data_IF_548268764705
#
_entry.id   IF_548268764705
#
_cell.length_a   1.000
_cell.length_b   1.000
_cell.length_c   1.000
_cell.angle_alpha   90.00
_cell.angle_beta   90.00
_cell.angle_gamma   90.00
#
_symmetry.space_group_name_H-M   'P 1'
#
loop_
_entity.id
_entity.type
_entity.pdbx_description
1 polymer ?
#
# COMPACT_ATOMS: atom_id res chain seq x y z
N UNK A 1 20.26 -19.59 1.28
CA UNK A 1 19.66 -18.30 0.93
C UNK A 1 18.33 -18.69 0.33
N UNK A 2 17.68 -17.23 0.39
CA UNK A 2 16.21 -17.75 -0.04
C UNK A 2 15.29 -16.03 -0.73
N UNK A 3 14.59 -16.41 -1.88
CA UNK A 3 13.97 -15.25 -1.90
C UNK A 3 13.54 -14.18 -0.43
N UNK A 4 13.38 -13.09 -0.35
CA UNK A 4 13.61 -11.87 0.67
C UNK A 4 12.24 -12.42 1.28
N UNK A 5 11.14 -12.34 0.60
CA UNK A 5 9.65 -13.18 0.88
C UNK A 5 9.41 -14.02 2.29
N UNK A 6 10.28 -14.63 2.37
CA UNK A 6 10.34 -15.14 3.40
C UNK A 6 10.29 -14.66 4.91
N UNK A 7 10.93 -13.59 4.90
CA UNK A 7 11.10 -12.51 5.68
C UNK A 7 10.00 -11.47 6.05
N UNK A 8 9.07 -10.99 4.93
CA UNK A 8 8.08 -10.28 4.67
C UNK A 8 6.62 -11.14 4.31
N UNK A 9 5.63 -9.58 4.85
CA UNK A 9 4.67 -9.60 4.51
C UNK A 9 3.94 -11.44 5.23
N UNK A 10 2.93 -12.36 4.49
CA UNK A 10 1.99 -13.14 5.16
C UNK A 10 2.82 -14.31 4.86
N UNK A 11 3.98 -14.50 4.12
CA UNK A 11 5.03 -15.44 4.56
C UNK A 11 5.90 -15.51 6.09
N UNK A 12 5.75 -14.68 7.09
CA UNK A 12 6.46 -14.68 8.57
C UNK A 12 5.29 -15.62 9.14
N UNK A 13 4.69 -15.05 9.53
CA UNK A 13 3.80 -15.91 10.18
C UNK A 13 3.12 -16.84 9.57
N UNK A 14 3.48 -17.85 8.44
CA UNK A 14 3.49 -19.08 8.28
C UNK A 14 4.64 -19.49 8.29
N UNK A 15 6.01 -19.44 8.52
CA UNK A 15 7.32 -19.88 8.22
C UNK A 15 7.94 -19.97 9.94
N UNK A 16 8.08 -18.49 10.73
CA UNK A 16 9.02 -18.42 11.45
C UNK A 16 8.25 -18.96 12.64
N UNK A 17 6.68 -19.05 13.16
CA UNK A 17 6.46 -19.28 14.35
C UNK A 17 6.72 -20.79 14.53
N UNK A 18 6.99 -21.67 13.41
CA UNK A 18 7.17 -23.41 13.72
C UNK A 18 8.56 -23.60 14.22
N UNK A 19 9.59 -22.41 13.37
CA UNK A 19 11.25 -22.56 13.55
C UNK A 19 11.66 -22.19 15.12
N UNK A 20 10.78 -21.53 15.57
CA UNK A 20 11.20 -20.44 16.82
C UNK A 20 10.40 -21.25 17.83
N UNK A 21 9.45 -22.32 17.62
CA UNK A 21 9.13 -23.15 18.69
C UNK A 21 9.86 -24.48 18.64
N UNK A 22 10.51 -24.61 17.04
CA UNK A 22 11.48 -25.99 17.91
C UNK A 22 12.65 -25.55 18.54
N UNK A 23 12.67 -24.30 19.20
CA UNK A 23 14.10 -24.17 19.68
C UNK A 23 15.32 -23.66 18.80
N UNK A 24 14.96 -22.91 18.18
CA UNK A 24 15.77 -22.59 16.98
C UNK A 24 15.95 -20.97 16.98
N UNK A 25 16.72 -20.34 16.96
CA UNK A 25 16.96 -19.15 16.39
C UNK A 25 17.42 -18.03 14.72
N UNK A 26 17.35 -17.10 14.91
CA UNK A 26 18.54 -16.62 13.86
C UNK A 26 19.79 -16.20 14.39
N UNK A 27 20.62 -16.63 13.98
CA UNK A 27 21.85 -16.30 14.62
C UNK A 27 22.42 -15.59 13.12
N UNK A 28 22.43 -15.57 11.99
CA UNK A 28 23.28 -14.30 11.25
C UNK A 28 21.89 -14.49 10.09
N UNK A 29 22.01 -12.82 9.61
CA UNK A 29 20.31 -12.38 8.43
C UNK A 29 21.60 -11.68 7.56
N UNK A 30 21.61 -12.07 6.57
CA UNK A 30 22.04 -10.81 5.20
C UNK A 30 21.07 -10.36 4.73
N UNK A 31 20.56 -9.12 4.60
CA UNK A 31 19.47 -8.25 4.54
C UNK A 31 19.29 -8.38 3.11
N UNK A 32 18.12 -7.84 2.34
CA UNK A 32 18.12 -7.78 1.16
C UNK A 32 19.42 -7.81 0.34
N UNK A 33 19.85 -8.29 -0.81
CA UNK A 33 20.69 -7.54 -2.04
C UNK A 33 19.80 -8.42 -3.67
N UNK A 34 20.17 -7.89 -4.32
CA UNK A 34 19.49 -8.22 -5.66
C UNK A 34 20.81 -9.78 -6.44
N UNK A 35 20.24 -10.55 -6.98
CA UNK A 35 20.44 -11.66 -7.17
C UNK A 35 21.47 -11.28 -8.26
N UNK A 36 22.82 -11.91 -8.30
CA UNK A 36 23.47 -11.95 -9.28
C UNK A 36 24.66 -12.54 -9.54
N UNK A 37 24.52 -13.12 -10.98
CA UNK A 37 25.83 -14.11 -11.38
C UNK A 37 26.34 -13.69 -12.88
N UNK A 38 27.74 -14.75 -12.65
CA UNK A 38 28.06 -14.30 -14.67
C UNK A 38 27.36 -15.38 -15.31
N UNK A 39 25.82 -15.32 -15.77
CA UNK A 39 25.02 -15.86 -16.96
C UNK A 39 24.28 -14.80 -17.16
N UNK A 40 24.40 -14.76 -18.41
CA UNK A 40 24.19 -13.56 -19.88
C UNK A 40 22.33 -13.29 -19.09
N UNK A 41 21.84 -14.12 -18.36
CA UNK A 41 20.56 -13.87 -18.47
C UNK A 41 19.91 -14.09 -16.71
N UNK A 42 20.65 -12.67 -15.59
CA UNK A 42 20.51 -12.67 -14.44
C UNK A 42 19.28 -12.92 -14.18
N UNK A 43 18.57 -13.50 -13.02
CA UNK A 43 16.85 -13.73 -12.43
C UNK A 43 16.79 -12.23 -11.96
N UNK A 44 15.85 -11.65 -12.16
CA UNK A 44 15.89 -10.16 -11.47
C UNK A 44 14.68 -10.93 -9.95
N UNK A 45 15.75 -10.91 -9.07
CA UNK A 45 14.89 -11.38 -7.44
C UNK A 45 15.36 -10.95 -6.41
N UNK A 46 15.06 -10.28 -5.65
CA UNK A 46 15.64 -10.20 -4.56
C UNK A 46 15.63 -11.24 -3.14
N UNK A 47 17.22 -11.34 -2.86
CA UNK A 47 17.44 -12.25 -1.30
C UNK A 47 17.70 -12.14 -0.30
N UNK A 48 17.43 -13.04 0.47
CA UNK A 48 18.36 -12.98 1.65
C UNK A 48 18.78 -13.85 2.13
N UNK A 49 19.89 -14.21 3.36
CA UNK A 49 20.84 -15.30 3.74
C UNK A 49 20.43 -15.51 5.26
N UNK A 50 19.41 -16.26 5.26
CA UNK A 50 19.35 -16.39 7.01
C UNK A 50 20.00 -18.12 7.47
N UNK A 51 20.87 -17.76 8.37
CA UNK A 51 21.38 -18.76 9.65
C UNK A 51 20.51 -19.14 10.84
N UNK A 52 20.03 -20.28 10.60
CA UNK A 52 19.41 -20.74 11.76
C UNK A 52 20.11 -21.50 12.92
N UNK A 53 20.30 -21.63 14.18
CA UNK A 53 20.91 -22.73 15.03
C UNK A 53 20.09 -22.94 16.26
N UNK A 54 20.25 -24.13 17.15
CA UNK A 54 19.43 -23.86 18.69
C UNK A 54 19.86 -22.80 19.03
N UNK A 55 19.02 -22.12 20.35
CA UNK A 55 18.99 -20.33 21.31
C UNK A 55 20.40 -21.04 21.99
N UNK A 56 21.30 -20.08 21.63
CA UNK A 56 22.25 -19.28 22.76
C UNK A 56 23.70 -20.18 21.75
N UNK A 57 23.43 -20.95 21.00
CA UNK A 57 24.62 -21.82 20.50
C UNK A 57 25.72 -20.70 19.68
N UNK A 58 25.36 -19.74 19.21
CA UNK A 58 26.06 -18.34 18.43
C UNK A 58 25.78 -17.11 18.58
N UNK A 59 26.99 -16.14 18.72
CA UNK A 59 26.63 -14.68 18.31
C UNK A 59 26.04 -14.50 17.64
N UNK A 60 25.26 -13.52 17.33
CA UNK A 60 24.30 -12.98 16.40
C UNK A 60 24.57 -11.64 15.86
N UNK A 61 24.60 -11.68 14.17
CA UNK A 61 25.10 -10.26 13.44
C UNK A 61 24.24 -10.51 11.87
N UNK A 62 23.52 -9.16 12.09
CA UNK A 62 22.99 -9.03 11.02
C UNK A 62 23.94 -8.20 9.83
N UNK A 63 23.78 -8.21 8.62
CA UNK A 63 24.63 -8.17 7.72
C UNK A 63 23.91 -7.34 6.50
N UNK A 64 24.16 -5.83 6.16
CA UNK A 64 23.68 -5.03 5.23
C UNK A 64 24.47 -5.52 3.88
N UNK A 65 24.57 -4.57 2.74
CA UNK A 65 25.26 -4.19 1.57
C UNK A 65 26.57 -4.02 1.90
N UNK A 66 26.52 -2.60 2.80
CA UNK A 66 28.36 -1.75 3.29
C UNK A 66 28.53 -2.26 4.57
N UNK A 67 27.52 -3.25 5.82
CA UNK A 67 27.69 -2.90 6.97
C UNK A 67 27.98 -4.64 7.81
N UNK A 68 28.25 -4.55 8.66
CA UNK A 68 28.15 -5.55 9.80
C UNK A 68 27.48 -5.18 11.27
N UNK A 69 26.47 -5.36 11.84
CA UNK A 69 25.95 -5.35 12.96
C UNK A 69 26.12 -6.46 14.24
N UNK A 70 26.79 -6.42 14.83
CA UNK A 70 26.61 -7.69 16.05
C UNK A 70 25.66 -6.75 16.66
N UNK A 71 24.55 -8.23 17.19
CA UNK A 71 23.18 -7.76 17.98
C UNK A 71 22.71 -8.80 18.96
N UNK A 72 22.21 -8.28 19.88
CA UNK A 72 21.23 -9.36 21.08
C UNK A 72 20.48 -10.70 20.37
N UNK A 73 19.52 -9.94 19.44
CA UNK A 73 18.61 -11.37 18.90
C UNK A 73 18.37 -10.49 17.45
N UNK A 74 18.04 -11.45 16.52
CA UNK A 74 17.43 -11.02 14.94
C UNK A 74 16.14 -11.63 15.47
N UNK A 75 15.12 -10.82 14.37
CA UNK A 75 14.06 -11.11 14.58
C UNK A 75 13.79 -11.89 12.95
N UNK A 76 12.13 -12.62 12.71
CA UNK A 76 11.82 -12.89 11.66
C UNK A 76 11.91 -11.94 10.29
N UNK A 77 12.18 -10.95 10.69
CA UNK A 77 11.86 -9.49 9.64
C UNK A 77 13.38 -9.22 9.58
N UNK A 78 14.73 -9.67 10.01
CA UNK A 78 15.82 -9.51 9.98
C UNK A 78 16.29 -8.01 10.77
N UNK A 79 15.45 -7.76 11.49
CA UNK A 79 16.19 -6.68 12.29
C UNK A 79 16.55 -6.95 13.54
N UNK A 80 16.58 -5.99 14.10
CA UNK A 80 17.25 -6.19 15.82
C UNK A 80 16.04 -5.98 16.63
N UNK A 81 16.25 -7.62 17.46
CA UNK A 81 15.21 -6.97 18.70
C UNK A 81 14.34 -8.10 18.79
N UNK A 82 12.96 -8.16 19.52
CA UNK A 82 12.62 -9.07 20.08
C UNK A 82 11.62 -10.05 18.62
N UNK A 83 11.39 -11.81 18.75
CA UNK A 83 10.65 -12.13 17.68
C UNK A 83 9.72 -12.07 17.96
N UNK A 84 8.66 -10.76 17.37
CA UNK A 84 7.49 -10.36 17.20
C UNK A 84 7.21 -10.83 15.84
N UNK A 85 5.87 -11.23 15.37
CA UNK A 85 5.28 -12.08 14.70
C UNK A 85 3.98 -10.89 14.27
N UNK A 86 4.07 -9.94 13.36
CA UNK A 86 2.91 -9.66 12.96
C UNK A 86 1.83 -10.43 11.94
N UNK A 87 0.70 -10.71 13.01
CA UNK A 87 -0.59 -11.31 12.15
C UNK A 87 -1.24 -10.63 10.91
N UNK A 88 -1.78 -11.28 9.98
CA UNK A 88 -3.06 -10.76 9.15
C UNK A 88 -4.00 -10.07 9.99
N UNK A 89 -4.30 -8.93 9.46
CA UNK A 89 -5.91 -8.76 10.28
C UNK A 89 -6.75 -8.04 9.26
N UNK A 90 -8.22 -8.63 9.35
CA UNK A 90 -9.24 -8.36 8.62
C UNK A 90 -9.69 -6.23 8.79
N UNK A 91 -9.73 -6.36 9.95
CA UNK A 91 -10.02 -4.83 10.48
C UNK A 91 -8.98 -4.15 11.22
N UNK A 92 -8.54 -2.60 11.28
CA UNK A 92 -7.80 -2.16 12.11
C UNK A 92 -7.50 -2.57 13.77
N UNK A 93 -6.67 -2.95 13.97
CA UNK A 93 -6.06 -2.81 15.37
C UNK A 93 -6.20 -1.73 16.42
N UNK A 94 -6.53 -0.39 15.51
CA UNK A 94 -6.41 0.49 16.61
C UNK A 94 -8.00 1.43 15.47
N UNK A 95 -8.17 3.04 16.43
CA UNK A 95 -9.45 3.70 15.90
C UNK A 95 -9.31 4.14 14.87
N UNK A 96 -8.49 3.70 14.23
CA UNK A 96 -8.10 4.15 12.22
C UNK A 96 -9.49 4.23 11.33
N UNK A 97 -9.48 5.00 10.53
CA UNK A 97 -10.37 4.02 9.25
C UNK A 97 -10.73 2.93 8.41
N UNK A 98 -11.31 2.16 8.28
CA UNK A 98 -10.90 0.88 7.40
C UNK A 98 -10.97 1.25 6.03
N UNK A 99 -9.47 0.70 5.53
CA UNK A 99 -8.72 0.75 4.09
C UNK A 99 -9.29 -0.57 3.48
N UNK A 100 -9.95 -0.13 1.83
CA UNK A 100 -10.59 -1.75 1.35
C UNK A 100 -9.07 -1.18 0.41
N UNK A 101 -8.93 -2.43 -0.69
CA UNK A 101 -8.68 -2.52 -2.09
C UNK A 101 -9.55 -2.18 -3.02
N UNK A 102 -9.18 -1.15 -3.49
CA UNK A 102 -9.59 -0.78 -4.77
C UNK A 102 -10.64 -1.75 -6.25
N UNK A 103 -11.40 -1.08 -7.00
CA UNK A 103 -12.25 -1.72 -7.92
C UNK A 103 -11.83 -2.63 -8.57
N UNK A 104 -11.94 -4.24 -8.48
CA UNK A 104 -11.82 -5.31 -9.21
C UNK A 104 -12.81 -5.51 -10.93
N UNK A 105 -12.04 -4.90 -12.15
CA UNK A 105 -12.79 -5.08 -13.19
C UNK A 105 -13.17 -6.04 -13.49
N UNK A 106 -12.52 -7.36 -13.71
CA UNK A 106 -12.40 -8.85 -14.06
C UNK A 106 -13.10 -8.99 -15.65
N UNK A 107 -12.02 -7.99 -16.37
CA UNK A 107 -12.40 -7.32 -17.64
C UNK A 107 -11.79 -8.09 -18.89
N UNK A 108 -10.32 -8.07 -18.74
CA UNK A 108 -9.08 -8.14 -19.64
C UNK A 108 -9.30 -6.60 -20.33
N UNK A 109 -8.93 -5.78 -19.52
CA UNK A 109 -9.00 -4.15 -20.12
C UNK A 109 -9.88 -3.92 -20.65
N UNK A 110 -11.23 -4.43 -20.85
CA UNK A 110 -12.36 -3.63 -21.85
C UNK A 110 -13.28 -2.57 -20.92
N UNK A 111 -13.36 -2.62 -19.55
CA UNK A 111 -14.23 -1.49 -19.27
C UNK A 111 -13.04 -0.46 -18.69
N UNK A 112 -11.67 -0.54 -19.13
CA UNK A 112 -10.89 0.53 -19.05
C UNK A 112 -10.39 1.50 -20.66
N UNK A 113 -10.18 2.68 -20.50
CA UNK A 113 -10.34 3.43 -21.44
C UNK A 113 -8.84 4.13 -21.59
N UNK A 114 -8.36 4.25 -22.57
CA UNK A 114 -6.98 5.51 -22.69
C UNK A 114 -7.59 6.61 -23.22
N UNK A 115 -6.85 7.95 -22.26
CA UNK A 115 -8.01 9.40 -22.95
C UNK A 115 -8.06 9.17 -24.45
N UNK A 116 -7.28 8.83 -25.00
CA UNK A 116 -7.95 8.95 -26.86
C UNK A 116 -8.97 7.81 -27.15
N UNK A 117 -9.68 6.58 -26.53
CA UNK A 117 -10.46 6.08 -26.73
C UNK A 117 -11.87 6.51 -25.71
N UNK A 118 -11.84 7.15 -24.56
CA UNK A 118 -12.75 8.34 -24.21
C UNK A 118 -13.16 9.07 -24.72
N UNK A 119 -12.08 10.20 -25.62
CA UNK A 119 -12.27 10.72 -26.50
C UNK A 119 -13.32 10.29 -27.39
N UNK A 120 -12.77 9.50 -28.16
CA UNK A 120 -13.62 9.19 -29.09
C UNK A 120 -14.40 8.46 -29.52
N UNK A 121 -14.59 7.62 -28.39
CA UNK A 121 -16.16 7.48 -27.64
C UNK A 121 -17.10 8.54 -27.30
N UNK A 122 -16.83 9.74 -26.71
CA UNK A 122 -17.68 10.76 -25.96
C UNK A 122 -17.86 11.60 -27.35
N UNK A 123 -17.29 11.72 -28.62
CA UNK A 123 -17.37 12.52 -29.84
C UNK A 123 -18.15 11.65 -30.39
N UNK A 124 -17.95 10.55 -30.67
CA UNK A 124 -18.99 9.63 -31.71
C UNK A 124 -20.52 9.14 -30.98
N UNK A 125 -20.55 9.05 -29.34
CA UNK A 125 -21.41 8.80 -28.80
C UNK A 125 -21.88 9.52 -27.31
N UNK A 126 -22.37 11.23 -27.62
CA UNK A 126 -22.13 11.97 -26.30
C UNK A 126 -22.95 11.21 -25.35
N UNK A 127 -24.01 10.40 -25.59
CA UNK A 127 -24.75 9.79 -24.10
C UNK A 127 -24.34 9.01 -23.26
N UNK A 128 -23.00 8.57 -24.08
CA UNK A 128 -22.07 7.54 -22.99
C UNK A 128 -21.61 8.78 -22.19
N UNK A 129 -21.63 9.66 -21.93
CA UNK A 129 -21.16 10.40 -20.90
C UNK A 129 -21.00 10.30 -19.28
N UNK A 130 -22.51 9.86 -19.10
CA UNK A 130 -22.09 9.41 -17.86
C UNK A 130 -22.30 7.99 -16.98
N UNK A 131 -21.37 7.18 -18.15
CA UNK A 131 -20.90 5.94 -18.27
C UNK A 131 -18.87 6.07 -18.06
N UNK A 132 -18.46 6.98 -18.50
CA UNK A 132 -17.55 7.62 -18.22
C UNK A 132 -16.85 7.87 -17.19
N UNK A 133 -15.69 7.44 -16.63
CA UNK A 133 -15.38 7.41 -14.89
C UNK A 133 -14.05 7.64 -15.14
N UNK A 134 -13.36 8.92 -14.50
CA UNK A 134 -11.41 9.07 -14.24
C UNK A 134 -11.42 7.36 -13.75
N UNK A 135 -10.33 7.05 -13.76
CA UNK A 135 -10.25 5.86 -12.90
C UNK A 135 -8.46 5.87 -12.43
N UNK A 136 -8.02 5.98 -11.14
CA UNK A 136 -6.90 5.84 -10.73
C UNK A 136 -6.27 4.53 -10.71
N UNK A 137 -4.82 3.75 -10.65
CA UNK A 137 -3.69 3.22 -9.94
C UNK A 137 -3.21 3.47 -9.49
N UNK A 138 -1.99 3.09 -9.28
CA UNK A 138 -0.32 3.25 -8.79
C UNK A 138 0.09 4.03 -9.55
N UNK A 139 0.09 3.51 -11.25
CA UNK A 139 0.97 4.44 -12.58
C UNK A 139 0.42 5.22 -12.41
N UNK A 140 -1.23 5.99 -12.47
CA UNK A 140 -1.83 7.16 -12.58
C UNK A 140 -2.03 7.95 -11.62
N UNK A 141 -1.79 7.44 -10.33
CA UNK A 141 -1.66 8.04 -9.44
C UNK A 141 -0.46 8.48 -8.90
N UNK A 142 1.03 7.87 -9.43
CA UNK A 142 2.20 8.19 -8.82
C UNK A 142 2.49 9.49 -10.19
N UNK A 143 2.48 9.00 -11.63
CA UNK A 143 2.71 9.80 -12.52
C UNK A 143 1.95 10.65 -13.05
N UNK A 144 1.31 11.28 -12.30
CA UNK A 144 -0.50 12.14 -13.23
C UNK A 144 -1.10 11.77 -14.64
N UNK A 145 -1.12 10.06 -14.87
CA UNK A 145 -0.96 10.06 -15.66
C UNK A 145 -2.79 9.56 -16.09
N UNK A 146 -3.42 10.04 -17.02
CA UNK A 146 -4.78 9.98 -17.02
C UNK A 146 -5.47 8.39 -17.35
N UNK A 147 -6.08 8.52 -17.12
CA UNK A 147 -7.35 7.08 -17.10
C UNK A 147 -8.48 7.07 -17.09
N UNK A 148 -9.58 6.18 -17.68
CA UNK A 148 -10.56 5.97 -17.57
C UNK A 148 -11.09 5.00 -17.75
N UNK A 149 -12.64 4.54 -17.26
CA UNK A 149 -13.00 3.28 -16.90
C UNK A 149 -14.87 4.07 -17.67
N UNK A 150 -15.73 2.50 -18.32
CA UNK A 150 -16.79 2.08 -17.93
C UNK A 150 -17.15 2.05 -16.55
N UNK A 151 -18.18 3.29 -16.00
CA UNK A 151 -18.56 2.63 -14.55
C UNK A 151 -20.06 2.45 -14.99
N UNK A 152 -20.50 1.56 -15.01
CA UNK A 152 -22.37 1.40 -15.52
C UNK A 152 -22.65 0.76 -14.26
N UNK A 153 -23.60 1.64 -13.83
CA UNK A 153 -25.02 0.73 -12.54
C UNK A 153 -25.66 0.17 -13.02
N UNK A 154 -26.75 -0.59 -12.72
CA UNK A 154 -27.58 -1.53 -13.17
C UNK A 154 -28.93 -0.96 -14.09
N UNK A 155 -28.75 0.42 -13.73
CA UNK A 155 -29.91 1.38 -13.96
C UNK A 155 -29.84 1.95 -15.29
N UNK A 156 -28.13 1.99 -15.94
CA UNK A 156 -27.89 2.28 -16.94
C UNK A 156 -27.08 1.29 -17.93
N UNK A 157 -27.46 0.15 -17.44
CA UNK A 157 -27.09 -1.27 -18.27
C UNK A 157 -28.04 -0.69 -19.60
N UNK A 158 -29.28 -0.89 -20.05
CA UNK A 158 -29.65 -0.44 -21.46
C UNK A 158 -29.17 0.35 -21.81
N UNK A 159 -28.63 1.68 -21.57
CA UNK A 159 -27.69 2.39 -22.39
C UNK A 159 -26.89 1.84 -22.41
N UNK A 160 -25.64 1.34 -21.95
CA UNK A 160 -24.32 0.83 -22.22
C UNK A 160 -24.98 -0.14 -23.35
N UNK A 161 -25.86 -1.23 -23.29
CA UNK A 161 -26.02 -2.02 -24.02
C UNK A 161 -26.42 -1.45 -25.61
N UNK A 162 -26.94 -0.27 -25.37
CA UNK A 162 -27.54 0.55 -26.66
C UNK A 162 -26.23 1.12 -27.73
N UNK A 163 -24.90 1.42 -26.96
CA UNK A 163 -23.86 1.79 -27.48
C UNK A 163 -23.13 1.03 -27.93
N UNK A 164 -23.55 1.11 -29.47
CA UNK A 164 -21.44 -0.53 -30.00
C UNK A 164 -20.94 -0.62 -29.80
N UNK A 165 -19.98 0.50 -29.34
CA UNK A 165 -18.84 0.00 -29.05
C UNK A 165 -19.01 -0.32 -27.49
N UNK A 166 -19.53 0.13 -26.75
CA UNK A 166 -19.84 -0.31 -25.49
C UNK A 166 -19.78 -1.51 -25.24
N UNK A 167 -20.77 -1.85 -25.86
CA UNK A 167 -21.66 -3.27 -26.45
C UNK A 167 -20.92 -4.57 -26.41
N UNK A 168 -20.26 -4.19 -27.96
CA UNK A 168 -18.74 -4.97 -28.37
C UNK A 168 -17.55 -5.16 -26.99
N UNK A 169 -17.51 -4.59 -26.34
CA UNK A 169 -16.82 -4.40 -24.87
C UNK A 169 -17.23 -5.17 -24.04
N UNK A 170 -18.45 -5.26 -23.65
CA UNK A 170 -19.35 -6.02 -22.46
C UNK A 170 -19.40 -7.56 -23.06
N UNK A 171 -19.78 -8.04 -24.55
CA UNK A 171 -19.59 -9.28 -24.59
C UNK A 171 -18.01 -9.85 -24.76
N UNK A 172 -17.06 -9.14 -25.10
CA UNK A 172 -15.50 -9.86 -25.01
C UNK A 172 -15.82 -9.87 -23.37
N UNK A 173 -15.93 -8.97 -22.50
CA UNK A 173 -15.97 -9.27 -20.56
C UNK A 173 -16.55 -10.54 -20.07
N UNK A 174 -18.12 -10.93 -21.54
CA UNK A 174 -18.91 -12.17 -20.94
C UNK A 174 -18.34 -12.84 -21.25
N UNK A 175 -17.70 -13.34 -22.85
CA UNK A 175 -16.72 -14.36 -23.00
C UNK A 175 -15.22 -14.80 -22.28
N UNK A 176 -14.93 -13.57 -21.64
CA UNK A 176 -13.91 -13.81 -20.78
C UNK A 176 -13.88 -14.77 -19.56
N UNK A 177 -14.93 -13.89 -19.07
CA UNK A 177 -15.77 -14.54 -17.58
C UNK A 177 -16.24 -16.28 -17.65
N UNK A 178 -16.84 -16.08 -18.67
CA UNK A 178 -17.57 -17.70 -19.01
C UNK A 178 -16.07 -18.98 -18.66
N UNK A 179 -14.87 -18.24 -19.30
CA UNK A 179 -13.79 -19.37 -18.98
C UNK A 179 -13.33 -19.40 -17.64
N UNK A 180 -13.63 -18.45 -17.21
CA UNK A 180 -12.86 -18.35 -15.95
C UNK A 180 -13.28 -19.05 -14.65
N UNK A 181 -12.40 -18.51 -13.38
CA UNK A 181 -12.80 -18.62 -12.16
C UNK A 181 -14.77 -18.84 -11.57
N UNK A 182 -14.95 -19.36 -10.84
CA UNK A 182 -16.46 -19.48 -10.29
C UNK A 182 -16.63 -17.90 -9.77
N UNK A 183 -15.91 -17.36 -9.23
CA UNK A 183 -16.31 -15.75 -8.94
C UNK A 183 -15.97 -14.75 -10.16
N UNK A 184 -15.59 -15.43 -11.49
CA UNK A 184 -15.75 -14.82 -12.66
C UNK A 184 -16.90 -15.04 -13.46
N UNK A 185 -17.03 -16.34 -13.08
CA UNK A 185 -18.44 -16.88 -13.68
C UNK A 185 -19.81 -16.26 -12.81
N UNK A 186 -19.64 -15.99 -11.95
CA UNK A 186 -20.96 -15.19 -11.29
C UNK A 186 -21.21 -13.26 -11.61
N UNK A 187 -20.17 -13.35 -12.41
CA UNK A 187 -20.59 -11.80 -13.17
C UNK A 187 -20.68 -12.03 -14.50
N UNK A 188 -21.38 -12.93 -15.25
CA UNK A 188 -21.92 -13.02 -16.31
C UNK A 188 -23.52 -12.41 -17.33
N UNK A 189 -24.04 -12.25 -15.98
CA UNK A 189 -25.31 -11.44 -15.84
C UNK A 189 -25.02 -10.07 -15.87
N UNK A 190 -23.94 -9.86 -15.75
CA UNK A 190 -23.65 -8.07 -15.42
C UNK A 190 -22.26 -7.60 -15.89
N UNK A 191 -21.63 -8.43 -17.30
CA UNK A 191 -20.57 -8.11 -17.86
C UNK A 191 -20.03 -6.19 -17.82
N UNK A 192 -20.89 -6.11 -17.55
CA UNK A 192 -20.98 -4.38 -17.90
C UNK A 192 -20.13 -3.82 -16.18
N UNK A 193 -20.53 -4.73 -14.85
CA UNK A 193 -19.89 -4.47 -13.33
C UNK A 193 -18.70 -4.35 -13.35
N UNK A 194 -18.42 -3.68 -12.70
CA UNK A 194 -16.97 -4.13 -11.71
C UNK A 194 -17.45 -5.29 -11.01
N UNK A 195 -16.57 -6.60 -10.43
CA UNK A 195 -16.77 -7.49 -9.27
C UNK A 195 -16.97 -6.83 -8.08
N UNK A 196 -15.71 -5.50 -7.73
CA UNK A 196 -16.38 -4.95 -6.95
C UNK A 196 -16.52 -2.92 -7.08
N UNK A 197 -17.16 -2.24 -6.59
CA UNK A 197 -17.71 -1.46 -6.92
C UNK A 197 -17.91 -0.58 -5.49
N UNK A 198 -17.12 -0.12 -4.94
CA UNK A 198 -16.97 0.35 -4.04
C UNK A 198 -16.30 1.84 -4.01
N UNK A 199 -17.17 3.25 -3.94
CA UNK A 199 -17.19 4.71 -3.64
C UNK A 199 -17.17 5.47 -2.44
N UNK A 200 -16.86 6.61 -2.61
CA UNK A 200 -16.61 7.35 -1.80
C UNK A 200 -17.44 8.38 -1.80
N UNK A 201 -18.62 8.50 -0.93
CA UNK A 201 -19.50 10.35 -1.24
C UNK A 201 -19.14 11.34 -1.72
N UNK A 202 -18.12 11.80 -1.03
CA UNK A 202 -17.26 12.57 -0.82
C UNK A 202 -15.98 13.17 -1.36
N UNK A 203 -15.22 12.15 -0.89
CA UNK A 203 -13.77 11.88 -1.48
C UNK A 203 -13.02 10.53 -0.76
N UNK A 204 -11.56 10.21 -1.28
CA UNK A 204 -10.97 8.92 -1.53
C UNK A 204 -9.70 9.25 -0.98
N UNK A 205 -8.98 8.93 0.04
CA UNK A 205 -7.97 9.14 0.42
C UNK A 205 -6.88 7.60 -0.49
N UNK A 206 -6.31 7.76 -1.46
CA UNK A 206 -5.86 6.66 -2.19
C UNK A 206 -4.23 6.67 -1.60
N UNK A 207 -4.07 5.38 -1.58
CA UNK A 207 -2.83 4.66 -1.75
C UNK A 207 -1.96 3.60 -2.52
N UNK A 208 -1.12 4.04 -3.25
CA UNK A 208 -0.99 3.26 -4.46
C UNK A 208 -0.47 1.94 -3.65
N UNK A 209 -0.68 0.92 -4.14
CA UNK A 209 -0.34 -0.53 -3.98
C UNK A 209 0.97 -1.12 -4.11
N UNK A 210 1.77 -0.48 -5.17
CA UNK A 210 3.03 -0.28 -5.71
C UNK A 210 3.77 1.18 -5.64
N UNK A 211 4.76 1.11 -5.33
CA UNK A 211 5.71 2.39 -4.95
C UNK A 211 6.98 2.02 -5.07
N UNK A 212 7.93 2.69 -4.90
CA UNK A 212 9.89 3.01 -5.41
C UNK A 212 9.83 2.81 -4.16
N UNK A 213 10.58 1.92 -2.94
CA UNK A 213 11.47 1.99 -1.89
C UNK A 213 11.99 3.24 -1.99
N UNK A 214 12.66 4.22 -2.62
CA UNK A 214 13.73 5.30 -2.84
C UNK A 214 12.94 6.16 -2.08
N UNK A 215 11.78 6.57 -2.26
CA UNK A 215 10.78 7.70 -1.85
C UNK A 215 11.00 7.66 -0.19
N UNK A 216 11.11 8.80 0.47
CA UNK A 216 11.35 8.84 1.67
C UNK A 216 9.95 8.54 2.83
N UNK A 217 8.63 9.02 2.19
CA UNK A 217 7.36 8.85 2.09
C UNK A 217 6.51 8.28 1.38
N UNK A 218 5.69 7.15 1.94
CA UNK A 218 4.63 7.28 0.73
C UNK A 218 3.44 7.51 -0.01
N UNK A 219 3.64 7.51 -1.65
CA UNK A 219 2.90 7.88 -1.74
C UNK A 219 1.58 8.21 -1.49
N UNK A 220 0.56 8.90 -1.33
CA UNK A 220 -1.05 9.28 -1.07
C UNK A 220 -1.75 10.55 -1.12
N UNK A 221 -2.88 10.49 -1.26
CA UNK A 221 -3.58 11.88 -1.54
C UNK A 221 -4.79 11.87 -1.67
N UNK A 222 -5.47 12.50 -1.61
CA UNK A 222 -6.94 12.59 -2.15
C UNK A 222 -7.70 12.85 -4.03
N UNK A 223 -8.42 12.25 -3.52
CA UNK A 223 -9.20 12.41 -5.02
C UNK A 223 -10.65 12.36 -4.89
N UNK A 224 -11.37 13.20 -5.52
CA UNK A 224 -12.69 13.63 -5.71
C UNK A 224 -13.82 12.42 -5.97
N UNK A 225 -14.70 12.03 -5.22
CA UNK A 225 -15.76 11.35 -5.13
C UNK A 225 -16.61 10.71 -7.05
N UNK A 226 -15.77 11.56 -7.56
CA UNK A 226 -16.01 11.13 -9.50
C UNK A 226 -15.06 9.87 -9.80
N UNK A 227 -13.63 10.03 -8.91
CA UNK A 227 -13.15 9.00 -9.82
C UNK A 227 -13.27 7.70 -9.09
N UNK A 228 -12.46 6.84 -9.31
CA UNK A 228 -12.58 5.57 -9.47
C UNK A 228 -11.03 5.10 -8.83
N UNK A 229 -11.31 4.14 -7.83
CA UNK A 229 -9.54 3.66 -7.61
C UNK A 229 -9.95 2.27 -8.10
N UNK A 230 -8.69 2.08 -8.76
CA UNK A 230 -8.74 0.43 -9.43
C UNK A 230 -7.74 -0.47 -8.55
N UNK A 231 -8.28 -1.81 -8.64
CA UNK A 231 -8.00 -2.42 -7.58
C UNK A 231 -5.69 -2.50 -7.64
N UNK A 232 -5.30 -2.18 -8.44
CA UNK A 232 -3.71 -1.25 -8.27
C UNK A 232 -3.52 -0.06 -7.18
N UNK A 233 -4.53 -0.05 -6.53
CA UNK A 233 -4.26 0.79 -5.04
C UNK A 233 -5.41 0.45 -4.01
N UNK A 234 -5.22 0.94 -3.30
CA UNK A 234 -5.76 0.82 -1.93
C UNK A 234 -6.59 2.20 -1.57
N UNK A 235 -7.66 2.39 -0.57
CA UNK A 235 -8.52 3.74 -0.35
C UNK A 235 -9.15 3.20 0.77
N UNK A 236 -8.78 4.92 1.26
CA UNK A 236 -10.29 4.69 2.74
C UNK A 236 -11.12 5.86 1.86
N UNK A 237 -12.66 5.55 2.23
CA UNK A 237 -13.38 6.13 1.63
C UNK A 237 -14.23 6.86 2.66
N UNK A 238 -14.22 8.42 2.04
CA UNK A 238 -14.99 9.29 3.30
C UNK A 238 -14.36 9.13 4.87
N UNK A 239 -12.81 8.65 4.76
CA UNK A 239 -12.48 8.81 5.61
C UNK A 239 -11.83 10.19 6.36
N UNK A 240 -11.65 10.53 7.19
CA UNK A 240 -11.62 12.10 7.77
C UNK A 240 -9.93 12.41 7.80
N UNK A 241 -9.74 13.03 7.16
CA UNK A 241 -8.13 13.39 6.25
C UNK A 241 -6.77 13.56 7.27
N UNK A 242 -7.52 13.47 8.38
CA UNK A 242 -6.00 12.93 9.45
C UNK A 242 -5.60 11.74 9.33
N UNK A 243 -6.70 10.33 9.04
CA UNK A 243 -6.09 9.44 8.62
C UNK A 243 -4.83 9.82 7.36
N UNK A 244 -4.89 10.59 6.73
CA UNK A 244 -3.70 10.44 5.40
C UNK A 244 -2.54 11.13 6.10
N UNK A 245 -2.47 12.06 7.28
CA UNK A 245 -1.15 11.97 8.17
C UNK A 245 -0.55 11.18 8.70
N UNK A 246 -1.29 10.02 8.80
CA UNK A 246 -0.56 8.85 9.59
C UNK A 246 0.02 8.13 8.29
N UNK A 247 -0.69 7.76 7.07
CA UNK A 247 -0.09 7.49 5.91
C UNK A 247 0.94 8.35 5.51
N UNK A 248 1.24 9.56 5.68
CA UNK A 248 2.32 10.71 5.04
C UNK A 248 3.33 10.43 5.69
N UNK A 249 3.47 9.62 6.87
CA UNK A 249 4.32 9.78 8.17
C UNK A 249 6.06 8.32 7.59
N UNK A 250 6.59 9.11 8.28
CA UNK A 250 7.90 8.13 8.06
C UNK A 250 7.70 7.13 8.88
N UNK A 251 6.42 7.20 9.96
CA UNK A 251 6.60 6.28 11.04
C UNK A 251 5.71 5.08 10.45
N UNK A 252 4.59 5.44 9.92
CA UNK A 252 4.61 4.58 8.91
C UNK A 252 4.74 3.83 7.95
N UNK A 253 5.75 5.20 6.86
CA UNK A 253 6.44 3.79 5.92
C UNK A 253 7.57 3.00 7.19
N UNK A 254 8.43 2.98 7.70
CA UNK A 254 8.80 2.20 8.19
C UNK A 254 8.30 0.96 8.85
N UNK A 255 6.70 1.33 9.19
CA UNK A 255 6.06 -0.27 9.70
C UNK A 255 6.17 -0.99 8.22
N UNK A 256 5.07 0.13 7.01
CA UNK A 256 5.05 -0.41 5.57
C UNK A 256 6.38 -1.36 5.23
N UNK A 257 7.58 -0.78 5.69
CA UNK A 257 8.63 -1.40 5.18
C UNK A 257 9.13 -2.63 5.57
N UNK A 258 8.60 -2.94 6.79
CA UNK A 258 9.12 -3.70 7.59
C UNK A 258 7.86 -5.16 7.48
N UNK A 259 6.54 -5.07 7.64
CA UNK A 259 5.67 -5.66 7.70
C UNK A 259 4.73 -6.34 6.30
N UNK A 260 4.73 -5.46 5.21
CA UNK A 260 4.37 -5.82 4.23
C UNK A 260 5.44 -6.25 3.51
N UNK A 261 4.83 -7.51 2.10
CA UNK A 261 5.41 -7.75 1.15
C UNK A 261 5.90 -6.84 0.17
N UNK A 262 7.17 -6.87 -0.72
CA UNK A 262 7.40 -6.61 -1.32
C UNK A 262 7.61 -6.67 -2.87
N UNK A 263 8.15 -6.05 -3.94
CA UNK A 263 7.62 -6.68 -5.41
C UNK A 263 9.21 -6.25 -5.63
N UNK A 264 10.16 -7.42 -5.62
CA UNK A 264 11.50 -7.36 -5.32
C UNK A 264 11.97 -6.26 -4.55
N UNK A 265 12.36 -5.27 -4.71
CA UNK A 265 12.56 -4.14 -3.30
C UNK A 265 11.10 -3.00 -3.40
N UNK A 266 10.72 -3.23 -4.51
CA UNK A 266 9.44 -2.25 -3.94
C UNK A 266 8.34 -2.22 -3.17
N UNK A 267 7.82 -1.74 -2.21
CA UNK A 267 7.38 -1.45 -1.67
C UNK A 267 5.64 -2.07 -2.51
N UNK A 268 5.17 -3.58 -1.80
CA UNK A 268 3.91 -3.56 -2.35
C UNK A 268 2.99 -3.92 -0.70
N UNK A 269 2.23 -2.39 -0.66
CA UNK A 269 1.25 -1.83 0.76
C UNK A 269 0.45 -2.89 0.50
N UNK A 270 -0.10 -3.02 1.87
CA UNK A 270 -1.51 -4.42 2.16
C UNK A 270 -1.74 -3.29 3.54
N UNK A 271 -3.42 -3.88 3.10
CA UNK A 271 -3.94 -3.29 4.05
C UNK A 271 -4.02 -4.31 5.39
N UNK A 272 -4.20 -5.38 5.32
CA UNK A 272 -4.46 -6.24 5.95
C UNK A 272 -3.02 -6.80 7.29
N UNK A 273 -2.05 -6.47 6.00
CA UNK A 273 -0.54 -6.38 7.01
C UNK A 273 0.28 -5.25 7.26
N UNK A 274 -0.41 -4.60 6.34
CA UNK A 274 0.35 -3.07 7.31
C UNK A 274 -0.46 -2.08 7.60
N UNK A 275 -2.17 -1.64 6.97
CA UNK A 275 -2.68 -0.37 7.69
C UNK A 275 -3.26 -1.01 8.57
N UNK A 276 -4.20 -2.10 8.71
CA UNK A 276 -4.82 -2.92 9.76
C UNK A 276 -4.43 -3.31 11.20
N UNK A 277 -2.44 -3.52 10.55
CA UNK A 277 -1.71 -4.26 11.95
C UNK A 277 -1.16 -2.82 12.61
N UNK A 278 -1.23 -2.07 12.00
CA UNK A 278 -0.80 -0.27 12.25
C UNK A 278 -0.82 0.13 13.88
N UNK A 279 -0.22 0.52 14.13
CA UNK A 279 -0.31 0.01 15.78
C UNK A 279 -0.08 1.88 16.43
N UNK A 280 -1.64 2.25 16.25
CA UNK A 280 -1.39 4.14 16.53
C UNK A 280 -2.46 4.18 18.43
N UNK A 281 -1.60 5.07 18.97
CA UNK A 281 -2.04 5.41 20.14
C UNK A 281 -3.81 5.75 20.27
N UNK A 282 -4.34 5.79 21.20
CA UNK A 282 -5.61 6.56 21.40
C UNK A 282 -5.65 7.92 21.20
N UNK A 283 -6.13 8.71 19.80
CA UNK A 283 -6.09 9.87 19.44
C UNK A 283 -6.91 10.75 20.10
N UNK A 284 -6.69 12.12 21.14
CA UNK A 284 -7.73 13.25 21.50
C UNK A 284 -8.46 13.59 20.12
N UNK A 285 -9.22 14.44 20.29
CA UNK A 285 -10.03 15.22 19.55
C UNK A 285 -8.57 16.51 18.73
N UNK A 286 -7.74 17.01 19.49
CA UNK A 286 -6.26 17.73 19.51
C UNK A 286 -5.49 17.04 18.78
N UNK A 287 -5.36 16.18 18.92
CA UNK A 287 -4.12 15.09 18.09
C UNK A 287 -4.78 15.01 16.62
N UNK A 288 -6.50 14.96 16.43
CA UNK A 288 -7.27 14.69 15.22
C UNK A 288 -7.22 16.16 14.31
N UNK A 289 -7.04 17.11 14.84
CA UNK A 289 -7.22 18.36 14.58
C UNK A 289 -5.77 18.69 14.45
N UNK A 290 -4.83 18.73 14.95
CA UNK A 290 -3.53 18.77 14.47
C UNK A 290 -3.03 17.86 13.27
N UNK A 291 -3.45 16.59 13.44
CA UNK A 291 -2.93 15.76 12.17
C UNK A 291 -3.57 16.61 11.11
N UNK A 292 -4.75 16.75 11.18
CA UNK A 292 -5.32 17.30 9.79
C UNK A 292 -4.98 18.56 9.53
N UNK A 293 -4.44 19.36 10.06
CA UNK A 293 -3.70 20.62 9.72
C UNK A 293 -2.10 20.08 9.24
N UNK A 294 -1.58 19.06 9.67
CA UNK A 294 -0.43 18.39 8.98
C UNK A 294 -0.68 17.85 7.22
N UNK A 295 -2.12 17.46 7.38
CA UNK A 295 -1.98 16.80 6.06
C UNK A 295 -2.80 17.62 4.90
N UNK A 296 -3.41 18.90 5.52
CA UNK A 296 -3.13 20.18 4.69
C UNK A 296 -2.62 20.65 4.45
N UNK A 297 -1.37 20.83 5.61
CA UNK A 297 -0.34 21.76 5.15
C UNK A 297 1.06 20.36 3.38
N UNK A 298 0.70 19.77 3.89
CA UNK A 298 1.26 18.31 3.28
C UNK A 298 0.48 18.64 1.44
N UNK A 299 -0.74 18.85 1.53
CA UNK A 299 -1.45 18.88 0.36
C UNK A 299 -1.27 20.41 -0.42
N UNK A 300 -1.38 21.80 0.53
CA UNK A 300 -1.12 22.73 0.00
C UNK A 300 0.32 23.15 0.00
N UNK A 301 1.08 22.58 -0.10
CA UNK A 301 2.89 22.33 -0.20
C UNK A 301 2.54 21.56 -1.99
N UNK A 302 2.08 20.88 -1.52
CA UNK A 302 2.22 20.06 -3.25
C UNK A 302 1.39 20.63 -3.99
N UNK A 303 0.32 21.34 -3.86
CA UNK A 303 -0.19 22.31 -4.92
C UNK A 303 -0.01 23.45 -5.97
N UNK A 304 1.07 23.92 -4.75
CA UNK A 304 1.88 25.46 -4.75
C UNK A 304 3.05 24.80 -6.18
N UNK A 305 3.12 23.90 -6.19
CA UNK A 305 4.14 22.77 -7.31
C UNK A 305 3.30 22.78 -8.63
N UNK A 306 1.99 22.66 -8.66
CA UNK A 306 1.34 22.03 -10.18
C UNK A 306 2.10 22.99 -11.37
N UNK A 307 2.39 22.05 -12.44
CA UNK A 307 1.25 21.08 -12.73
C UNK A 307 2.47 19.58 -12.51
N UNK A 308 3.14 19.81 -11.47
CA UNK A 308 4.27 18.53 -11.08
C UNK A 308 3.65 16.98 -10.11
N UNK A 309 3.76 16.30 -10.76
CA UNK A 309 3.57 14.83 -10.38
C UNK A 309 3.84 14.33 -9.22
N UNK A 310 3.19 13.76 -8.68
CA UNK A 310 3.94 12.55 -6.94
C UNK A 310 5.32 12.17 -7.88
N UNK A 311 5.03 11.17 -8.91
CA UNK A 311 6.81 11.41 -8.90
C UNK A 311 7.49 11.99 -9.02
N UNK A 312 7.46 13.54 -9.56
CA UNK A 312 8.54 14.72 -9.33
C UNK A 312 8.91 15.04 -8.35
N UNK A 313 7.67 15.56 -7.47
CA UNK A 313 7.58 16.22 -6.09
C UNK A 313 7.97 15.08 -4.79
N UNK A 314 8.36 13.48 -5.08
CA UNK A 314 8.87 12.98 -4.38
C UNK A 314 10.08 11.92 -4.70
N UNK A 315 10.70 12.65 -5.58
CA UNK A 315 11.99 12.41 -6.00
C UNK A 315 13.46 13.06 -4.55
N UNK A 316 13.82 11.72 -3.35
CA UNK A 316 14.62 12.20 -3.05
C UNK A 316 15.42 13.26 -3.70
N UNK A 317 16.26 13.64 -4.20
CA UNK A 317 17.01 14.87 -4.74
C UNK A 317 16.37 15.80 -5.23
N UNK A 318 15.40 15.70 -5.50
CA UNK A 318 14.54 17.05 -6.16
C UNK A 318 13.42 17.47 -5.67
N UNK A 319 12.92 16.61 -3.99
CA UNK A 319 11.72 16.82 -3.37
C UNK A 319 11.62 18.81 -2.82
N UNK A 320 10.69 19.37 -3.01
CA UNK A 320 10.96 20.96 -2.52
C UNK A 320 10.97 21.10 -1.09
N UNK A 321 11.66 21.94 -0.89
CA UNK A 321 12.14 22.02 0.43
C UNK A 321 11.24 22.30 1.28
N UNK A 322 9.63 23.05 1.03
CA UNK A 322 8.45 23.38 1.51
C UNK A 322 7.41 21.75 1.60
N UNK A 323 7.22 20.92 1.02
CA UNK A 323 7.69 19.81 0.73
C UNK A 323 7.63 18.92 1.75
N UNK A 324 8.62 18.90 1.60
CA UNK A 324 10.14 18.11 3.06
C UNK A 324 9.77 18.82 4.14
N UNK A 325 9.74 20.09 4.42
CA UNK A 325 9.29 20.79 5.56
C UNK A 325 7.67 20.26 6.12
N UNK A 326 6.75 20.42 4.99
CA UNK A 326 5.48 19.86 5.63
C UNK A 326 5.83 18.32 6.23
N UNK A 327 6.27 17.58 5.35
CA UNK A 327 6.30 16.11 5.91
C UNK A 327 6.99 15.90 7.10
N UNK A 328 8.31 17.07 7.14
CA UNK A 328 8.91 17.24 8.54
C UNK A 328 7.88 17.43 9.89
N UNK A 329 7.03 18.57 9.87
CA UNK A 329 6.20 18.76 10.78
C UNK A 329 5.31 18.13 10.93
N UNK A 330 4.62 16.93 10.04
CA UNK A 330 3.86 15.56 10.06
C UNK A 330 4.08 14.62 10.72
N UNK A 331 5.29 14.89 10.81
CA UNK A 331 6.05 13.57 11.56
C UNK A 331 6.51 14.34 12.75
N UNK A 332 6.84 15.30 13.29
CA UNK A 332 6.89 15.50 14.21
C UNK A 332 5.57 15.71 15.24
N UNK A 333 4.24 16.09 14.71
CA UNK A 333 3.13 16.49 15.24
C UNK A 333 3.19 14.86 15.51
N UNK A 334 3.09 14.02 14.70
CA UNK A 334 2.74 12.29 14.81
C UNK A 334 3.55 11.62 16.17
N UNK A 335 5.04 11.96 16.14
CA UNK A 335 6.31 11.59 16.56
C UNK A 335 5.59 12.14 18.20
N UNK A 336 5.56 13.08 18.55
CA UNK A 336 5.02 13.63 19.81
C UNK A 336 4.07 13.33 20.30
N UNK A 337 3.05 12.67 19.62
CA UNK A 337 1.63 11.47 20.33
C UNK A 337 2.18 10.29 20.74
N UNK A 338 2.94 10.01 20.07
CA UNK A 338 3.55 8.45 20.29
C UNK A 338 4.30 8.42 21.43
N UNK A 339 5.22 9.57 21.74
CA UNK A 339 6.42 9.52 22.80
C UNK A 339 6.55 10.54 23.42
N UNK A 340 5.63 11.75 23.08
CA UNK A 340 6.08 13.20 23.56
C UNK A 340 7.63 13.89 23.05
N UNK A 341 7.72 12.89 22.10
CA UNK A 341 9.36 13.78 21.05
C UNK A 341 9.38 13.20 19.56
N UNK A 342 10.54 13.43 18.69
CA UNK A 342 10.74 12.60 18.23
C UNK A 342 11.34 11.33 18.30
N UNK A 343 11.48 10.68 17.38
CA UNK A 343 12.40 9.44 17.65
C UNK A 343 13.77 9.73 16.81
N UNK A 344 14.95 9.11 17.37
CA UNK A 344 16.12 9.28 17.48
C UNK A 344 16.63 8.70 15.93
N UNK A 345 15.78 7.66 15.23
CA UNK A 345 16.29 7.15 14.31
C UNK A 345 14.69 5.97 13.60
N UNK A 346 15.01 5.01 12.55
CA UNK A 346 14.01 3.91 12.07
C UNK A 346 14.23 2.86 13.26
N UNK A 347 15.26 2.74 14.17
CA UNK A 347 15.55 1.13 14.93
C UNK A 347 14.19 1.88 16.32
N UNK A 348 14.17 2.70 16.86
CA UNK A 348 13.47 3.10 17.84
C UNK A 348 12.08 3.57 17.56
N UNK A 349 12.01 3.72 16.42
CA UNK A 349 10.37 3.73 15.74
C UNK A 349 9.77 2.33 15.87
N UNK A 350 10.44 1.59 15.05
CA UNK A 350 10.16 -0.17 14.29
C UNK A 350 9.96 -0.83 16.33
N UNK A 351 11.40 -1.10 16.83
CA UNK A 351 10.89 -1.04 18.45
C UNK A 351 9.70 -0.76 18.88
N UNK A 352 8.98 0.83 18.88
CA UNK A 352 8.28 0.92 19.81
C UNK A 352 7.14 0.79 19.20
N UNK A 353 6.86 0.83 17.60
CA UNK A 353 5.68 0.08 17.61
C UNK A 353 5.21 -1.03 17.52
N UNK A 354 6.71 -2.29 17.51
CA UNK A 354 6.31 -3.73 17.49
C UNK A 354 5.73 -3.75 18.98
N UNK A 355 6.78 -3.05 20.08
CA UNK A 355 6.05 -2.83 21.65
C UNK A 355 4.37 -1.89 21.71
N UNK A 356 3.96 -1.62 20.42
CA UNK A 356 2.69 -1.06 20.87
C UNK A 356 1.73 -2.40 20.32
N UNK A 357 2.11 -2.63 19.15
CA UNK A 357 1.82 -3.91 18.49
C UNK A 357 1.24 -4.92 19.69
N UNK A 358 2.32 -5.12 19.80
CA UNK A 358 2.25 -6.64 21.36
C UNK A 358 1.31 -6.25 22.29
N UNK A 359 1.34 -4.79 22.76
CA UNK A 359 0.17 -4.62 23.48
C UNK A 359 -1.64 -4.26 23.17
N UNK A 360 -1.40 -4.11 21.99
CA UNK A 360 -2.61 -4.40 21.47
C UNK A 360 -3.07 -5.60 21.02
N UNK A 361 -2.59 -6.21 20.90
CA UNK A 361 -2.89 -7.73 20.30
C UNK A 361 -3.09 -8.63 21.60
N UNK A 362 -2.35 -8.62 22.15
CA UNK A 362 -2.19 -9.52 22.90
C UNK A 362 -3.27 -9.23 24.79
N UNK A 363 -3.93 -8.70 24.57
CA UNK A 363 -5.41 -8.00 25.40
C UNK A 363 -6.21 -8.15 25.01
N UNK A 364 -6.58 -8.82 23.59
CA UNK A 364 -7.86 -9.51 22.95
C UNK A 364 -8.44 -10.85 23.50
N UNK A 365 -7.42 -11.50 24.53
CA UNK A 365 -8.22 -12.79 24.82
C UNK A 365 -8.88 -12.60 26.55
N UNK A 366 -9.70 -11.84 26.28
CA UNK A 366 -10.59 -12.16 27.36
C UNK A 366 -11.92 -12.29 27.08
#
# INVERSE_FOLDING_TARGET
>A
VSTNSICQGVQVPLIWPRIFQNGQEIFFGHQNFLWGNNASKNAQVACVIVGIAAVGERSKAIYGADFMKSVEAINAYLTEGANIIVERASEPIAEIATMFGGNIPRDQGNLLLSPDEANDLLEGFPQASPLVKPIVGSSEFINGQQRYCLWIEDHQAELAFSIPPIAERLERIRIYRQGGSERGKAGLLTPYKFERTIIGEVNSIVVPSVSSERREYLPCGLMPSDVRVSNLALALYDAPLWNMALIASRLHLVWIATVCGKLETRYRYSNTMGWNTFPVPKLTEKNRADLTAAAEGILLAREAHFPATIADLYDPEKMPANLRAAHDHNDEVLERIYIGRRFRNDTERLEKLFEMYTKMTTKVSA
#
